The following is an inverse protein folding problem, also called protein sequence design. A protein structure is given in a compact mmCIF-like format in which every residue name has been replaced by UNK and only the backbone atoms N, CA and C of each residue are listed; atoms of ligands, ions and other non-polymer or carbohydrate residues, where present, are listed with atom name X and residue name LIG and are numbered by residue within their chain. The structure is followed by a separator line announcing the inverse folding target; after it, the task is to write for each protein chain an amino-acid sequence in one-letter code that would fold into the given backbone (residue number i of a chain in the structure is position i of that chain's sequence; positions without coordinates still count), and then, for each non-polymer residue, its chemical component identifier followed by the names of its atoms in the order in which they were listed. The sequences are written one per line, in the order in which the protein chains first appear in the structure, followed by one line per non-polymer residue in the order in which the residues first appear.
data_IF_294804019030
#
_entry.id   IF_294804019030
#
_cell.length_a   1.000
_cell.length_b   1.000
_cell.length_c   1.000
_cell.angle_alpha   90.00
_cell.angle_beta   90.00
_cell.angle_gamma   90.00
#
_symmetry.space_group_name_H-M   'P 1'
#
loop_
_entity.id
_entity.type
_entity.pdbx_description
1 polymer ?
#
# COMPACT_ATOMS: atom_id res chain seq x y z
N UNK A 1 12.12 16.58 -6.73
CA UNK A 1 13.15 17.45 -5.87
C UNK A 1 12.40 18.51 -5.80
N UNK A 2 11.62 19.25 -6.50
CA UNK A 2 10.54 20.37 -6.17
C UNK A 2 10.58 20.56 -4.61
N UNK A 3 9.82 19.52 -4.29
CA UNK A 3 8.87 19.27 -2.97
C UNK A 3 9.57 18.59 -2.05
N UNK A 4 11.27 17.95 -2.19
CA UNK A 4 11.88 17.55 -1.54
C UNK A 4 13.42 18.09 -1.66
N UNK A 5 13.83 18.68 -1.13
CA UNK A 5 15.61 19.14 -1.90
C UNK A 5 16.19 18.65 -0.58
N UNK A 6 17.18 17.80 -1.66
CA UNK A 6 18.49 16.97 -1.14
C UNK A 6 17.80 15.66 -0.94
N UNK A 7 16.66 14.75 -1.72
CA UNK A 7 16.33 13.72 -1.93
C UNK A 7 16.62 13.19 -2.95
N UNK A 8 16.98 11.85 -2.72
CA UNK A 8 17.78 11.25 -4.18
C UNK A 8 16.90 11.44 -5.31
N UNK A 9 17.30 11.06 -6.56
CA UNK A 9 16.34 11.13 -7.92
C UNK A 9 15.92 9.51 -8.17
N UNK A 10 15.23 9.31 -9.10
CA UNK A 10 14.18 8.58 -9.42
C UNK A 10 15.55 7.24 -9.55
N UNK A 11 16.19 7.63 -10.49
CA UNK A 11 17.43 6.81 -11.30
C UNK A 11 18.43 6.72 -9.88
N UNK A 12 18.60 7.20 -9.26
CA UNK A 12 19.15 6.52 -7.73
C UNK A 12 18.73 5.97 -7.24
N UNK A 13 17.34 6.00 -7.07
CA UNK A 13 16.39 4.83 -6.35
C UNK A 13 16.49 3.32 -6.66
N UNK A 14 16.26 3.81 -8.16
CA UNK A 14 16.12 2.59 -9.19
C UNK A 14 17.80 1.89 -8.77
N UNK A 15 18.50 2.13 -9.00
CA UNK A 15 19.60 2.07 -8.68
C UNK A 15 19.96 1.37 -7.40
N UNK A 16 18.96 1.58 -6.66
CA UNK A 16 19.59 0.89 -5.09
C UNK A 16 18.34 -0.23 -5.26
N UNK A 17 17.00 -0.12 -5.93
CA UNK A 17 16.13 -1.17 -6.18
C UNK A 17 17.07 -2.45 -7.29
N UNK A 18 17.68 -2.27 -7.92
CA UNK A 18 18.49 -2.97 -8.55
C UNK A 18 19.68 -3.70 -7.79
N UNK A 19 20.25 -3.06 -7.24
CA UNK A 19 21.27 -3.44 -6.25
C UNK A 19 20.36 -4.38 -5.35
N UNK A 20 19.12 -4.02 -4.41
CA UNK A 20 18.75 -4.87 -3.36
C UNK A 20 18.42 -6.38 -4.11
N UNK A 21 17.44 -6.34 -5.18
CA UNK A 21 16.97 -7.52 -5.96
C UNK A 21 18.12 -8.16 -6.32
N UNK A 22 19.17 -7.97 -7.43
CA UNK A 22 20.44 -8.47 -7.03
C UNK A 22 20.74 -9.58 -5.97
N UNK A 23 20.26 -8.98 -4.76
CA UNK A 23 20.33 -9.89 -3.40
C UNK A 23 19.42 -10.82 -2.99
N UNK A 24 18.17 -10.62 -4.02
CA UNK A 24 17.37 -11.49 -3.26
C UNK A 24 16.34 -10.69 -2.20
N UNK A 25 16.33 -9.50 -1.93
CA UNK A 25 16.12 -8.71 -1.56
C UNK A 25 14.83 -8.44 -1.86
N UNK A 26 13.68 -8.23 -1.20
CA UNK A 26 12.29 -7.93 -1.54
C UNK A 26 12.02 -6.21 -1.09
N UNK A 27 11.36 -5.79 -2.27
CA UNK A 27 11.51 -4.10 -2.41
C UNK A 27 10.38 -3.56 -2.44
N UNK A 28 9.92 -2.82 -2.10
CA UNK A 28 9.00 -2.01 -2.18
C UNK A 28 8.60 -0.61 -2.27
N UNK A 29 8.00 -0.07 -3.11
CA UNK A 29 7.78 2.03 -2.92
C UNK A 29 6.60 1.53 -2.31
N UNK A 30 6.83 3.20 -2.19
CA UNK A 30 5.58 4.19 -1.94
C UNK A 30 5.51 5.39 -3.06
N UNK A 31 4.55 5.33 -3.24
CA UNK A 31 4.30 6.65 -4.61
C UNK A 31 3.23 7.02 -3.97
N UNK A 32 3.64 8.31 -3.04
CA UNK A 32 2.51 9.32 -1.93
C UNK A 32 3.74 10.67 -1.30
N UNK A 33 2.74 11.75 -1.76
CA UNK A 33 1.13 11.38 -2.45
C UNK A 33 1.45 11.66 -4.20
N UNK A 34 0.41 11.17 -4.74
CA UNK A 34 0.14 11.31 -5.81
C UNK A 34 -0.45 12.49 -6.01
N UNK A 35 0.00 13.56 -6.72
CA UNK A 35 -0.53 15.05 -6.87
C UNK A 35 -1.30 15.23 -8.27
N UNK A 36 -2.20 14.43 -8.34
CA UNK A 36 -3.02 14.27 -9.90
C UNK A 36 -3.16 15.82 -10.56
N UNK A 37 -2.72 16.14 -11.99
CA UNK A 37 -2.29 16.90 -12.81
C UNK A 37 -1.15 17.22 -12.72
N UNK A 38 -0.42 17.55 -12.01
CA UNK A 38 0.97 17.86 -11.45
C UNK A 38 1.89 16.76 -11.63
N UNK A 39 1.19 15.48 -11.79
CA UNK A 39 1.84 14.25 -11.77
C UNK A 39 0.98 13.39 -13.09
N UNK A 40 1.00 13.02 -14.02
CA UNK A 40 0.10 12.20 -15.01
C UNK A 40 -0.25 10.90 -14.71
N UNK A 41 -1.01 10.08 -15.34
CA UNK A 41 -0.76 8.32 -15.35
C UNK A 41 0.27 8.08 -16.05
N UNK A 42 0.30 8.71 -17.05
CA UNK A 42 1.49 8.71 -17.94
C UNK A 42 2.73 8.56 -17.45
N UNK A 43 2.92 9.60 -16.21
CA UNK A 43 4.60 9.40 -15.54
C UNK A 43 4.58 8.43 -14.37
N UNK A 44 2.79 7.75 -14.02
CA UNK A 44 2.86 6.87 -13.34
C UNK A 44 3.23 5.33 -13.67
N UNK A 45 2.62 5.23 -15.11
CA UNK A 45 2.57 3.63 -15.47
C UNK A 45 4.18 3.93 -16.08
N UNK A 46 5.06 4.65 -16.28
CA UNK A 46 6.24 4.81 -16.83
C UNK A 46 7.06 4.33 -15.40
N UNK A 47 6.59 4.94 -14.46
CA UNK A 47 7.34 4.57 -12.96
C UNK A 47 7.14 3.56 -12.74
N UNK A 48 5.85 2.31 -12.87
CA UNK A 48 5.32 0.88 -12.84
C UNK A 48 6.57 0.51 -14.00
N UNK A 49 6.76 0.84 -15.49
CA UNK A 49 7.73 -0.20 -15.84
C UNK A 49 8.89 -0.40 -15.45
N UNK A 50 9.35 1.12 -15.46
CA UNK A 50 11.38 1.32 -14.64
C UNK A 50 11.34 0.40 -13.38
N UNK A 51 10.16 1.00 -12.95
CA UNK A 51 10.55 0.10 -11.12
C UNK A 51 10.77 -1.63 -11.56
N UNK A 52 9.84 -1.98 -12.27
CA UNK A 52 9.59 -3.18 -12.37
C UNK A 52 10.94 -3.84 -13.09
N UNK A 53 11.32 -3.27 -14.33
CA UNK A 53 12.59 -3.30 -14.47
C UNK A 53 14.04 -3.13 -14.17
N UNK A 54 13.59 -2.57 -12.78
CA UNK A 54 14.99 -2.49 -11.83
C UNK A 54 14.75 -3.92 -10.63
N UNK A 55 13.62 -4.77 -11.02
CA UNK A 55 13.26 -5.32 -10.54
C UNK A 55 12.70 -5.19 -9.07
N UNK A 56 12.13 -4.38 -8.96
CA UNK A 56 11.00 -3.87 -7.49
C UNK A 56 10.06 -4.90 -7.55
N UNK A 57 9.53 -5.55 -6.80
CA UNK A 57 8.33 -6.68 -6.17
C UNK A 57 6.89 -6.32 -5.94
N UNK A 58 6.79 -4.60 -4.97
CA UNK A 58 5.52 -4.08 -5.02
C UNK A 58 5.82 -2.68 -5.16
N UNK A 59 4.30 -1.91 -5.50
CA UNK A 59 4.23 -0.39 -5.62
C UNK A 59 2.93 -0.03 -4.91
N UNK A 60 3.00 0.63 -4.18
CA UNK A 60 1.93 1.50 -3.25
C UNK A 60 1.50 2.50 -3.52
N UNK A 61 0.05 2.73 -3.99
CA UNK A 61 -0.63 3.95 -4.77
C UNK A 61 -1.09 5.04 -3.46
N UNK A 62 -1.02 6.49 -3.36
CA UNK A 62 -1.82 7.20 -2.58
C UNK A 62 -1.60 8.69 -2.89
N UNK A 63 -2.65 8.90 -3.24
CA UNK A 63 -3.25 9.94 -4.01
C UNK A 63 -3.25 11.29 -2.36
N UNK A 64 -3.18 12.38 -3.15
CA UNK A 64 -3.25 13.35 -1.91
C UNK A 64 -4.44 13.43 -0.87
N UNK A 65 -4.33 13.55 0.13
CA UNK A 65 -5.54 14.11 1.00
C UNK A 65 -5.00 14.75 1.53
N UNK A 66 -5.76 15.79 2.34
CA UNK A 66 -5.92 17.00 3.19
C UNK A 66 -6.95 17.19 3.77
N UNK A 67 -6.47 17.38 5.57
CA UNK A 67 -8.17 17.91 5.90
C UNK A 67 -8.44 19.19 5.85
N UNK A 68 -10.21 19.29 5.95
CA UNK A 68 -10.93 19.94 5.22
C UNK A 68 -10.29 21.62 5.73
N UNK A 69 -9.46 22.16 6.86
CA UNK A 69 -8.91 23.20 6.95
C UNK A 69 -7.48 23.59 6.32
N UNK A 70 -6.83 22.70 5.75
CA UNK A 70 -5.42 22.77 5.23
C UNK A 70 -5.52 22.99 3.71
N UNK A 71 -7.14 22.70 3.18
CA UNK A 71 -6.41 22.37 1.47
C UNK A 71 -6.18 23.61 1.10
N UNK A 72 -7.16 24.91 1.41
CA UNK A 72 -6.12 25.93 0.69
C UNK A 72 -4.53 26.53 0.89
N UNK A 73 -4.24 26.44 2.15
CA UNK A 73 -2.47 26.13 2.42
C UNK A 73 -1.94 25.34 1.94
N UNK A 74 -2.31 23.80 1.63
CA UNK A 74 -1.31 23.29 0.55
C UNK A 74 -1.30 23.91 -0.70
N UNK A 75 -2.50 23.97 -1.20
CA UNK A 75 -2.63 24.38 -2.54
C UNK A 75 -2.01 25.76 -3.31
N UNK A 76 -1.74 26.92 -1.98
CA UNK A 76 -1.03 27.66 -2.08
C UNK A 76 0.57 27.65 -1.44
N UNK A 77 0.69 26.68 -0.93
CA UNK A 77 1.80 26.26 -1.10
C UNK A 77 2.70 25.50 -2.64
N UNK A 78 1.58 24.53 -2.90
CA UNK A 78 2.58 24.03 -4.27
C UNK A 78 2.42 25.05 -5.16
N UNK A 79 1.43 25.75 -5.67
CA UNK A 79 1.86 27.17 -5.85
C UNK A 79 3.10 28.15 -6.09
N UNK A 80 3.76 28.16 -4.84
CA UNK A 80 4.52 29.16 -4.86
C UNK A 80 5.89 28.23 -4.97
N UNK A 81 5.74 26.47 -5.35
CA UNK A 81 6.69 26.11 -5.34
C UNK A 81 7.10 25.41 -6.85
N UNK A 82 5.81 26.34 -7.61
CA UNK A 82 6.37 26.58 -9.02
C UNK A 82 5.77 25.05 -10.05
N UNK A 83 4.91 24.32 -9.26
CA UNK A 83 4.56 22.89 -9.97
C UNK A 83 3.54 23.58 -11.45
N UNK A 84 4.09 21.92 -12.22
CA UNK A 84 3.22 22.68 -13.69
C UNK A 84 1.91 22.02 -13.28
N UNK A 85 0.68 22.23 -14.35
CA UNK A 85 -0.84 22.22 -14.38
C UNK A 85 -1.26 22.29 -12.57
N UNK A 86 -1.17 23.44 -11.97
CA UNK A 86 -1.98 23.31 -11.02
C UNK A 86 -3.17 23.62 -10.81
N UNK A 87 -3.65 24.38 -11.50
CA UNK A 87 -5.28 24.45 -11.43
C UNK A 87 -5.89 23.00 -12.36
N UNK A 88 -5.28 22.31 -12.77
CA UNK A 88 -6.28 20.97 -12.93
C UNK A 88 -6.33 20.34 -12.19
N UNK A 89 -4.51 20.30 -11.03
CA UNK A 89 -5.25 19.53 -9.81
C UNK A 89 -5.83 20.54 -8.84
N UNK A 90 -6.06 21.33 -8.74
CA UNK A 90 -7.45 21.97 -8.16
C UNK A 90 -8.09 21.71 -7.95
N UNK A 91 -8.75 21.89 -9.38
CA UNK A 91 -10.28 21.38 -9.94
C UNK A 91 -10.25 20.14 -9.91
N UNK A 92 -9.72 18.43 -9.81
CA UNK A 92 -9.69 17.53 -9.60
C UNK A 92 -9.56 17.27 -7.35
N UNK A 93 -8.92 18.16 -7.09
CA UNK A 93 -8.91 17.95 -5.57
C UNK A 93 -9.39 19.02 -4.64
N UNK A 94 -11.00 18.12 -5.08
CA UNK A 94 -12.20 19.05 -4.84
C UNK A 94 -13.49 18.19 -3.96
N UNK A 95 -13.53 16.72 -3.93
CA UNK A 95 -13.60 16.05 -3.22
C UNK A 95 -13.64 15.69 -1.76
N UNK A 96 -15.20 15.43 -0.85
CA UNK A 96 -14.85 15.19 0.49
C UNK A 96 -15.27 14.23 0.95
N UNK A 97 -14.44 12.85 1.31
CA UNK A 97 -14.76 12.07 1.69
C UNK A 97 -14.20 11.73 3.20
N UNK A 98 -15.36 11.36 4.27
CA UNK A 98 -14.78 11.40 5.82
C UNK A 98 -13.98 12.31 6.26
N UNK A 99 -14.49 13.58 6.24
CA UNK A 99 -14.13 15.15 6.40
C UNK A 99 -12.98 15.19 5.43
N UNK A 100 -11.96 14.48 4.40
CA UNK A 100 -10.97 15.05 3.84
C UNK A 100 -10.93 15.27 2.79
N UNK A 101 -10.38 16.53 2.27
CA UNK A 101 -10.65 16.65 0.73
C UNK A 101 -9.21 15.62 0.08
N UNK A 102 -9.89 14.93 -1.22
CA UNK A 102 -9.28 14.21 -2.13
C UNK A 102 -9.58 14.82 -3.64
N UNK A 103 -8.65 14.11 -4.54
CA UNK A 103 -9.08 13.56 -5.99
C UNK A 103 -10.07 13.16 -5.99
N UNK A 104 -11.19 13.55 -7.02
CA UNK A 104 -12.54 13.43 -7.39
C UNK A 104 -12.32 11.64 -7.82
N UNK A 105 -13.61 10.68 -7.04
CA UNK A 105 -13.05 9.08 -7.54
C UNK A 105 -13.12 8.60 -9.08
N UNK A 106 -13.98 9.37 -9.51
CA UNK A 106 -13.53 8.78 -10.83
C UNK A 106 -12.48 8.92 -11.70
N UNK A 107 -11.93 9.62 -10.99
CA UNK A 107 -10.92 10.18 -11.75
C UNK A 107 -9.59 9.16 -10.85
N UNK A 108 -9.83 8.87 -9.26
CA UNK A 108 -8.90 7.93 -8.48
C UNK A 108 -8.96 6.51 -9.11
N UNK A 109 -10.07 5.86 -9.50
CA UNK A 109 -10.73 4.75 -9.73
C UNK A 109 -10.32 4.11 -11.05
N UNK A 110 -10.31 5.08 -12.14
CA UNK A 110 -9.71 5.31 -13.39
C UNK A 110 -8.25 5.34 -13.34
N UNK A 111 -7.52 5.81 -12.72
CA UNK A 111 -6.08 5.55 -12.59
C UNK A 111 -5.69 4.38 -12.17
N UNK A 112 -6.25 4.14 -10.55
CA UNK A 112 -6.11 3.10 -10.31
C UNK A 112 -6.68 2.08 -10.73
N UNK A 113 -7.69 1.73 -11.64
CA UNK A 113 -7.47 0.61 -12.63
C UNK A 113 -6.40 0.21 -13.69
N UNK A 114 -5.79 1.34 -14.39
CA UNK A 114 -4.91 1.74 -15.43
C UNK A 114 -3.44 1.46 -14.56
N UNK A 115 -3.70 1.34 -13.11
CA UNK A 115 -2.09 0.81 -12.55
C UNK A 115 -2.36 -0.34 -12.29
N UNK A 116 -3.58 -0.90 -11.85
CA UNK A 116 -3.62 -2.57 -11.74
C UNK A 116 -2.97 -3.10 -12.58
N UNK A 117 -3.62 -2.92 -13.83
CA UNK A 117 -3.14 -3.52 -15.21
C UNK A 117 -1.74 -3.40 -15.67
N UNK A 118 -1.33 -1.78 -15.50
CA UNK A 118 0.03 -1.74 -15.57
C UNK A 118 1.39 -2.92 -15.04
N UNK A 119 0.84 -2.79 -13.54
CA UNK A 119 1.84 -4.12 -12.23
C UNK A 119 1.30 -5.18 -12.52
N UNK A 120 0.66 -5.71 -13.12
CA UNK A 120 0.08 -7.13 -13.62
C UNK A 120 0.98 -7.25 -14.31
N UNK A 121 0.72 -6.73 -15.68
CA UNK A 121 1.45 -6.82 -17.31
C UNK A 121 2.93 -7.18 -17.17
N UNK A 122 3.61 -5.46 -15.65
CA UNK A 122 5.21 -5.37 -15.26
C UNK A 122 5.39 -7.01 -14.47
N UNK A 123 4.33 -7.02 -14.12
CA UNK A 123 4.39 -8.54 -12.99
C UNK A 123 5.19 -8.05 -11.49
N UNK A 124 4.65 -7.20 -11.09
CA UNK A 124 4.95 -6.73 -10.06
C UNK A 124 3.34 -6.57 -8.99
N UNK A 125 3.26 -6.67 -7.67
CA UNK A 125 2.02 -6.28 -6.87
C UNK A 125 1.85 -4.85 -6.66
N UNK A 126 0.51 -4.71 -6.50
CA UNK A 126 0.26 -3.14 -5.98
C UNK A 126 -0.74 -3.31 -4.56
N UNK A 127 -0.62 -2.10 -4.13
CA UNK A 127 -1.52 -1.70 -2.98
C UNK A 127 -2.00 -0.32 -3.24
N UNK A 128 -3.06 0.00 -2.31
CA UNK A 128 -3.79 1.01 -2.18
C UNK A 128 -3.37 1.89 -0.71
N UNK A 129 -3.11 3.09 -0.12
CA UNK A 129 -3.01 3.25 1.08
C UNK A 129 -4.43 4.71 1.59
N UNK A 130 -5.29 4.02 2.20
CA UNK A 130 -6.19 5.62 2.42
C UNK A 130 -6.93 5.95 1.37
N UNK A 131 -6.99 4.60 -0.16
CA UNK A 131 -8.22 5.39 -1.07
C UNK A 131 -9.13 4.80 -0.30
N UNK A 132 -10.82 5.57 -0.85
CA UNK A 132 -11.76 5.34 -0.52
C UNK A 132 -12.78 5.73 -1.42
N UNK A 133 -13.66 5.27 -1.68
CA UNK A 133 -15.00 5.59 -1.91
C UNK A 133 -16.34 6.08 -1.48
N UNK A 134 -16.62 7.31 -2.28
CA UNK A 134 -17.78 7.47 -1.48
C UNK A 134 -19.24 6.84 -1.50
N UNK A 135 -19.73 6.28 -0.31
CA UNK A 135 -20.91 5.24 -0.06
C UNK A 135 -21.85 5.95 0.40
N UNK A 136 -22.20 7.18 0.82
CA UNK A 136 -22.74 7.97 1.52
C UNK A 136 -22.46 7.86 3.26
N UNK A 137 -21.84 7.31 3.38
CA UNK A 137 -20.96 7.43 4.79
C UNK A 137 -19.94 8.00 5.51
N UNK A 138 -19.18 7.34 5.81
CA UNK A 138 -17.36 7.78 6.11
C UNK A 138 -16.47 7.61 4.80
N UNK A 139 -17.20 7.34 4.11
CA UNK A 139 -16.24 6.39 3.04
C UNK A 139 -15.61 4.79 2.98
N UNK A 140 -15.83 4.12 2.05
CA UNK A 140 -15.33 2.37 1.84
C UNK A 140 -14.35 2.30 1.38
N UNK A 141 -13.71 1.14 2.10
CA UNK A 141 -12.21 0.81 1.19
C UNK A 141 -12.27 0.66 -0.29
N UNK A 142 -11.41 1.07 -1.10
CA UNK A 142 -11.30 1.14 -2.18
C UNK A 142 -9.97 -0.47 -2.51
N UNK A 143 -9.58 -0.93 -1.69
CA UNK A 143 -8.28 -1.93 -1.47
C UNK A 143 -8.48 -2.86 -2.04
N UNK A 144 -9.83 -3.41 -1.75
CA UNK A 144 -10.18 -4.98 -2.28
C UNK A 144 -10.26 -5.07 -3.84
N UNK A 145 -10.74 -4.08 -4.73
CA UNK A 145 -10.87 -4.08 -5.78
C UNK A 145 -9.79 -3.28 -6.33
N UNK A 146 -8.57 -2.68 -6.04
CA UNK A 146 -7.17 -2.36 -6.36
C UNK A 146 -6.03 -2.30 -6.00
N UNK A 147 -5.81 -3.89 -5.37
CA UNK A 147 -4.88 -4.51 -4.62
C UNK A 147 -4.14 -5.71 -5.70
N UNK A 148 -3.06 -6.63 -5.52
CA UNK A 148 -3.11 -7.63 -5.95
C UNK A 148 -2.22 -8.26 -5.26
N UNK A 149 -2.48 -7.67 -3.62
CA UNK A 149 -1.55 -8.05 -2.36
C UNK A 149 -2.32 -7.81 -1.40
N UNK A 150 -2.15 -8.82 -0.01
CA UNK A 150 -2.69 -9.39 0.91
C UNK A 150 -2.10 -7.85 2.36
N UNK A 151 -1.49 -7.48 1.71
CA UNK A 151 -1.33 -6.04 2.50
C UNK A 151 -0.32 -5.05 1.80
N UNK A 152 -0.27 -3.71 2.77
CA UNK A 152 -0.04 -2.54 2.23
C UNK A 152 1.76 -2.14 1.64
N UNK A 153 2.41 -3.58 2.00
CA UNK A 153 3.51 -3.65 1.54
C UNK A 153 3.85 -4.59 0.81
N UNK A 154 3.02 -5.18 0.13
CA UNK A 154 2.87 -6.45 -0.98
C UNK A 154 2.66 -8.14 -0.14
N UNK A 155 3.74 -8.57 0.21
CA UNK A 155 3.46 -10.12 0.45
C UNK A 155 2.94 -9.49 2.17
N UNK A 156 2.27 -10.81 2.74
CA UNK A 156 2.20 -10.80 3.85
C UNK A 156 3.50 -11.52 4.81
N UNK A 157 4.01 -10.19 5.82
CA UNK A 157 4.85 -10.53 6.64
C UNK A 157 4.45 -10.97 8.09
N UNK A 158 4.76 -12.07 8.43
CA UNK A 158 3.95 -12.09 9.99
C UNK A 158 4.71 -10.62 10.65
N UNK A 159 4.79 -10.88 12.24
CA UNK A 159 5.00 -9.82 13.12
C UNK A 159 6.35 -10.81 13.57
N UNK A 160 7.35 -9.87 12.80
CA UNK A 160 8.98 -11.04 13.20
C UNK A 160 9.58 -9.98 14.62
N UNK A 161 10.02 -10.97 15.92
CA UNK A 161 10.47 -10.69 16.96
C UNK A 161 11.76 -11.11 17.39
N UNK A 162 12.04 -10.77 18.46
CA UNK A 162 13.71 -11.63 18.87
C UNK A 162 13.75 -11.77 20.16
N UNK A 163 13.81 -13.09 20.18
CA UNK A 163 13.53 -13.65 21.90
C UNK A 163 14.62 -12.84 23.07
N UNK A 164 15.87 -13.27 22.65
CA UNK A 164 16.44 -12.82 23.24
C UNK A 164 17.51 -11.50 22.68
N UNK A 165 18.36 -10.44 22.86
CA UNK A 165 18.97 -9.25 22.84
C UNK A 165 20.29 -9.88 21.95
N UNK A 166 20.62 -11.18 21.64
CA UNK A 166 21.43 -11.77 20.79
C UNK A 166 21.42 -12.61 19.68
N UNK A 167 20.26 -12.59 19.81
CA UNK A 167 19.66 -14.04 18.67
C UNK A 167 19.01 -12.94 17.12
N UNK A 168 18.69 -14.24 16.41
CA UNK A 168 18.30 -13.03 15.28
C UNK A 168 16.77 -13.04 14.87
N UNK A 169 15.94 -12.18 14.48
CA UNK A 169 14.44 -12.08 14.49
C UNK A 169 14.08 -13.06 13.42
N UNK A 170 12.58 -13.47 14.53
CA UNK A 170 12.25 -14.96 13.87
C UNK A 170 10.89 -14.48 13.58
N UNK A 171 10.19 -15.05 13.09
CA UNK A 171 8.23 -14.91 12.81
C UNK A 171 7.95 -15.28 14.22
N UNK A 172 6.86 -14.59 14.45
CA UNK A 172 5.88 -14.71 15.62
C UNK A 172 4.88 -16.21 15.12
N UNK A 173 5.71 -17.16 15.98
CA UNK A 173 4.09 -18.69 15.43
C UNK A 173 2.73 -18.12 15.81
N UNK A 174 2.05 -18.85 14.76
CA UNK A 174 0.48 -18.84 14.74
C UNK A 174 0.05 -16.81 14.02
N UNK A 175 1.10 -15.94 13.98
CA UNK A 175 1.15 -14.28 13.22
C UNK A 175 0.43 -15.30 11.73
N UNK A 176 -0.63 -15.03 11.51
CA UNK A 176 -0.76 -14.58 9.80
C UNK A 176 -0.03 -14.27 8.52
N UNK A 177 0.26 -14.23 7.70
CA UNK A 177 1.00 -13.34 6.64
C UNK A 177 0.09 -12.75 5.75
N UNK A 178 -0.58 -12.17 6.29
CA UNK A 178 -1.66 -10.88 5.98
C UNK A 178 -1.50 -9.58 6.60
N UNK A 179 -2.13 -9.02 5.81
CA UNK A 179 -2.02 -7.45 6.24
C UNK A 179 -2.24 -6.57 8.06
N UNK A 180 -2.00 -5.71 8.25
CA UNK A 180 -2.09 -4.72 9.36
C UNK A 180 -3.76 -5.27 9.66
N UNK A 181 -4.41 -5.49 10.98
CA UNK A 181 -5.93 -5.65 10.90
C UNK A 181 -6.39 -6.64 10.76
N UNK A 182 -5.84 -7.58 9.61
CA UNK A 182 -6.73 -8.94 9.37
C UNK A 182 -7.04 -10.06 10.90
N UNK A 183 -6.63 -9.51 11.96
CA UNK A 183 -7.18 -10.04 12.86
C UNK A 183 -8.41 -10.11 13.38
N UNK A 184 -8.53 -8.47 13.24
CA UNK A 184 -9.59 -7.97 13.59
C UNK A 184 -10.93 -7.71 12.96
N UNK A 185 -10.68 -7.50 11.94
CA UNK A 185 -11.51 -7.48 10.50
C UNK A 185 -11.78 -9.01 10.49
N UNK A 186 -11.03 -10.00 10.65
CA UNK A 186 -11.84 -11.43 10.39
C UNK A 186 -12.36 -12.29 11.67
N UNK A 187 -11.99 -11.40 12.67
CA UNK A 187 -12.04 -11.91 14.15
C UNK A 187 -11.43 -13.28 14.39
N UNK A 188 -10.33 -13.20 13.62
CA UNK A 188 -9.26 -14.52 13.95
C UNK A 188 -8.25 -14.13 15.00
N UNK A 189 -8.22 -15.26 15.72
CA UNK A 189 -6.68 -15.20 16.78
C UNK A 189 -5.90 -16.16 16.39
N UNK A 190 -5.02 -14.69 15.66
CA UNK A 190 -3.60 -15.64 15.26
C UNK A 190 -2.93 -16.07 16.49
N UNK A 191 -2.89 -15.30 17.33
CA UNK A 191 -1.64 -15.64 18.63
C UNK A 191 -2.98 -15.31 19.96
N UNK A 192 -2.31 -15.55 21.06
CA UNK A 192 -2.79 -14.75 22.71
C UNK A 192 -2.36 -13.59 23.13
N UNK A 193 -1.38 -12.32 22.30
CA UNK A 193 -1.84 -11.32 22.64
C UNK A 193 -2.72 -10.46 21.78
N UNK A 194 -3.70 -9.68 23.01
CA UNK A 194 -4.82 -8.79 23.19
C UNK A 194 -4.06 -7.44 22.76
N UNK A 195 -2.82 -7.36 22.97
CA UNK A 195 -2.49 -5.84 22.88
C UNK A 195 -2.56 -5.75 21.00
N UNK A 196 -1.63 -6.67 20.55
CA UNK A 196 -1.67 -7.15 19.12
C UNK A 196 -3.09 -7.29 18.23
N UNK A 197 -3.60 -8.16 19.24
CA UNK A 197 -5.30 -8.35 18.31
C UNK A 197 -6.15 -7.21 18.57
N UNK A 198 -6.05 -6.26 19.52
CA UNK A 198 -6.90 -5.04 19.77
C UNK A 198 -6.38 -4.06 18.24
N UNK A 199 -5.46 -4.18 17.66
CA UNK A 199 -4.99 -2.86 16.70
C UNK A 199 -4.56 -2.04 16.86
N UNK A 200 -4.66 -1.27 18.12
CA UNK A 200 -4.13 -0.38 18.79
C UNK A 200 -3.09 0.62 18.60
N UNK A 201 -3.12 1.53 18.31
CA UNK A 201 -1.52 2.54 17.91
C UNK A 201 -0.66 2.30 19.29
N UNK A 202 0.03 1.50 18.91
CA UNK A 202 0.95 1.35 19.80
C UNK A 202 2.35 2.16 20.21
N UNK A 203 2.30 2.46 21.35
CA UNK A 203 3.26 3.00 22.49
C UNK A 203 4.28 2.26 22.73
N UNK A 204 5.59 3.53 22.22
CA UNK A 204 6.73 2.80 22.80
C UNK A 204 6.81 1.65 24.31
N UNK A 205 6.38 2.79 25.42
CA UNK A 205 5.94 1.65 26.20
C UNK A 205 5.25 0.53 26.15
N UNK A 206 4.39 -0.07 25.26
CA UNK A 206 3.50 -1.02 25.05
C UNK A 206 4.76 -2.12 24.60
N UNK A 207 5.20 -1.50 23.11
CA UNK A 207 6.47 -2.52 23.01
C UNK A 207 7.12 -3.08 23.74
N UNK A 208 7.51 -2.40 24.74
CA UNK A 208 8.35 -2.76 25.68
C UNK A 208 7.71 -3.98 27.00
N UNK A 209 6.70 -4.11 26.95
CA UNK A 209 5.73 -4.62 28.14
C UNK A 209 5.33 -5.48 27.36
N UNK A 210 5.34 -5.86 26.44
CA UNK A 210 4.28 -6.98 25.42
C UNK A 210 5.45 -8.39 25.33
N UNK A 211 4.37 -9.12 25.32
CA UNK A 211 5.16 -10.58 25.56
C UNK A 211 4.32 -11.16 24.45
N UNK A 212 5.25 -11.76 23.56
CA UNK A 212 4.54 -12.70 22.65
C UNK A 212 4.49 -13.98 22.69
N UNK A 213 3.26 -14.56 22.48
CA UNK A 213 3.06 -16.12 22.73
C UNK A 213 2.77 -16.47 21.39
N UNK A 214 3.51 -17.35 20.67
CA UNK A 214 3.34 -18.02 19.55
C UNK A 214 2.35 -19.38 19.70
N UNK A 215 1.74 -19.73 18.50
CA UNK A 215 1.07 -21.04 18.40
C UNK A 215 1.66 -21.91 17.11
N UNK A 216 2.66 -22.66 17.26
CA UNK A 216 2.91 -23.40 16.47
C UNK A 216 1.94 -24.06 15.44
N UNK A 217 1.14 -24.39 16.31
CA UNK A 217 -0.27 -25.42 15.74
C UNK A 217 -0.53 -24.62 14.86
N UNK A 218 -1.25 -23.25 15.01
CA UNK A 218 -1.75 -22.59 13.72
C UNK A 218 -0.95 -21.61 12.71
N UNK A 219 0.47 -21.94 12.70
CA UNK A 219 1.46 -21.73 11.54
C UNK A 219 1.28 -22.40 10.38
N UNK A 220 0.10 -22.58 9.50
CA UNK A 220 0.03 -22.77 8.38
C UNK A 220 -0.98 -22.45 7.42
N UNK A 221 -1.30 -21.34 7.46
CA UNK A 221 -1.78 -20.57 5.92
C UNK A 221 -0.95 -20.33 5.16
N UNK A 222 -1.23 -20.38 3.64
CA UNK A 222 -1.08 -20.38 2.46
C UNK A 222 -0.83 -18.83 2.58
N UNK A 223 0.21 -18.28 1.61
CA UNK A 223 0.61 -17.04 0.91
C UNK A 223 -0.86 -16.76 -0.07
N UNK A 224 -1.25 -15.68 0.22
CA UNK A 224 -3.05 -15.32 -1.05
C UNK A 224 -1.86 -14.33 -1.72
N UNK A 225 -1.06 -13.56 -1.22
CA UNK A 225 -0.11 -13.23 -1.94
C UNK A 225 0.31 -13.58 -3.33
N UNK A 226 -0.02 -12.63 -4.73
CA UNK A 226 0.52 -13.26 -5.85
C UNK A 226 2.27 -12.88 -5.69
N UNK A 227 2.69 -14.38 -5.93
CA UNK A 227 4.06 -13.70 -6.13
C UNK A 227 4.29 -13.24 -7.67
N UNK A 228 5.46 -12.22 -8.08
CA UNK A 228 5.56 -11.62 -9.18
C UNK A 228 5.19 -12.51 -10.52
N UNK A 229 5.65 -13.69 -10.50
CA UNK A 229 5.90 -14.87 -11.48
C UNK A 229 4.30 -15.16 -11.80
N UNK A 230 3.25 -15.55 -10.42
CA UNK A 230 2.31 -15.93 -10.39
C UNK A 230 1.06 -14.97 -11.39
N UNK A 231 1.34 -13.18 -11.07
CA UNK A 231 1.12 -12.26 -12.28
C UNK A 231 0.73 -12.13 -13.24
N UNK A 232 1.97 -13.11 -13.78
CA UNK A 232 2.38 -13.12 -15.47
C UNK A 232 1.35 -13.91 -16.37
N UNK A 233 1.16 -15.17 -15.27
CA UNK A 233 0.01 -16.66 -15.78
C UNK A 233 -0.97 -16.46 -15.87
N UNK A 234 -1.95 -14.65 -15.76
CA UNK A 234 -2.91 -15.01 -16.58
C UNK A 234 -4.43 -14.62 -16.27
N UNK A 235 -4.68 -14.79 -14.78
CA UNK A 235 -5.44 -14.80 -14.01
C UNK A 235 -5.73 -12.85 -14.43
N UNK A 236 -5.85 -12.02 -15.10
CA UNK A 236 -6.21 -11.22 -15.91
C UNK A 236 -7.16 -9.98 -15.85
N UNK A 237 -8.30 -10.49 -14.91
CA UNK A 237 -9.62 -9.85 -14.78
C UNK A 237 -10.66 -9.85 -13.41
N UNK A 238 -10.33 -8.97 -12.63
CA UNK A 238 -11.53 -9.01 -11.55
C UNK A 238 -12.87 -8.22 -12.26
N UNK A 239 -13.56 -8.92 -13.47
CA UNK A 239 -14.69 -8.23 -13.87
C UNK A 239 -15.32 -8.23 -13.49
N UNK A 240 -15.95 -8.94 -12.26
CA UNK A 240 -16.96 -8.67 -11.13
C UNK A 240 -16.81 -7.71 -9.96
N UNK A 241 -15.52 -7.02 -9.56
CA UNK A 241 -15.20 -6.81 -8.47
C UNK A 241 -15.59 -7.33 -6.47
N UNK A 242 -14.51 -8.52 -7.46
CA UNK A 242 -14.46 -9.41 -6.31
C UNK A 242 -13.50 -8.76 -5.20
N UNK A 243 -13.85 -8.84 -3.91
CA UNK A 243 -12.89 -8.53 -2.91
C UNK A 243 -11.99 -9.79 -3.07
N UNK A 244 -10.64 -8.84 -2.43
CA UNK A 244 -9.54 -9.89 -2.27
C UNK A 244 -10.22 -12.03 -1.56
N UNK A 245 -11.24 -11.49 -0.23
CA UNK A 245 -11.65 -12.45 -0.14
C UNK A 245 -12.63 -13.30 -0.42
N UNK A 246 -13.44 -12.64 -1.98
CA UNK A 246 -14.39 -13.82 -2.54
C UNK A 246 -12.94 -14.58 -3.74
N UNK A 247 -12.23 -13.14 -4.17
CA UNK A 247 -11.12 -14.31 -4.68
C UNK A 247 -10.59 -15.31 -4.37
N UNK A 248 -10.39 -15.54 -3.16
CA UNK A 248 -9.88 -16.48 -2.42
C UNK A 248 -10.43 -17.85 -2.12
N UNK A 249 -11.89 -17.58 -2.12
CA UNK A 249 -12.83 -18.66 -1.48
C UNK A 249 -12.54 -18.26 -0.25
N UNK A 250 -12.42 -17.20 0.59
CA UNK A 250 -12.60 -17.36 2.07
C UNK A 250 -13.70 -17.09 2.82
N UNK A 251 -14.89 -16.72 1.90
CA UNK A 251 -16.27 -16.85 2.21
C UNK A 251 -17.31 -17.52 1.20
#
# INVERSE_FOLDING_TARGET
RKMSPGSYTIDEVLDYVQLLSSKGIYTSFQCNPIIAGVTTLDDLTELVRLSAEAGLRHIIFKFTEQVFNQRQLLIDRLRAVKLPNMDVFESWFNQTIGGVYTVQEDIRIEWLEELLNCTIDSGITMSTCYEYYDDGAAGSNLAPYCTTSDQCHGRGVPIHFRPEPDQPFEPLPGCYRKGCLYCEDYGTKACDNEVLLAAKALKYSDLRSMQLVGRYERWNYLDSCWEPEDVRDGISHNPDWQTDAEMWRLV
#
